data_IF_920106536719
#
_entry.id   IF_920106536719
#
_cell.length_a   1.000
_cell.length_b   1.000
_cell.length_c   1.000
_cell.angle_alpha   90.00
_cell.angle_beta   90.00
_cell.angle_gamma   90.00
#
_symmetry.space_group_name_H-M   'P 1'
#
loop_
_entity.id
_entity.type
_entity.pdbx_description
1 polymer ?
#
# COMPACT_ATOMS: atom_id res chain seq x y z
N UNK A 1 0.83 14.87 -5.74
CA UNK A 1 1.26 13.97 -4.37
C UNK A 1 1.35 14.40 -3.20
N UNK A 2 0.43 13.80 -2.70
CA UNK A 2 0.33 14.48 -1.20
C UNK A 2 0.75 13.23 -0.64
N UNK A 3 1.71 13.79 0.96
CA UNK A 3 2.06 12.71 1.80
C UNK A 3 1.19 12.54 3.04
N UNK A 4 0.56 11.32 3.21
CA UNK A 4 -0.13 11.50 4.82
C UNK A 4 0.39 10.63 5.43
N UNK A 5 0.24 10.81 6.65
CA UNK A 5 0.62 9.71 7.48
C UNK A 5 -0.87 9.60 8.51
N UNK A 6 -1.42 8.84 8.01
CA UNK A 6 -2.65 8.37 8.41
C UNK A 6 -2.95 7.05 8.27
N UNK A 7 -3.93 6.03 9.59
CA UNK A 7 -4.02 4.95 9.84
C UNK A 7 -5.15 4.82 8.66
N UNK A 8 -4.54 3.68 8.15
CA UNK A 8 -5.67 2.92 7.45
C UNK A 8 -6.03 1.05 7.72
N UNK A 9 -7.15 0.63 7.88
CA UNK A 9 -7.92 -0.38 7.93
C UNK A 9 -7.42 -1.20 6.64
N UNK A 10 -7.20 -2.15 6.16
CA UNK A 10 -7.28 -3.07 4.71
C UNK A 10 -7.62 -4.70 4.86
N UNK A 11 -8.59 -4.60 4.40
CA UNK A 11 -9.20 -5.96 4.12
C UNK A 11 -8.59 -6.49 2.90
N UNK A 12 -8.65 -8.25 3.25
CA UNK A 12 -7.24 -9.06 2.22
C UNK A 12 -8.21 -10.12 1.90
N UNK A 13 -7.78 -10.32 0.15
CA UNK A 13 -8.59 -11.98 0.19
C UNK A 13 -7.34 -12.28 -0.71
N UNK A 14 -7.07 -13.80 0.12
CA UNK A 14 -5.82 -14.37 -0.64
C UNK A 14 -4.81 -13.84 -0.49
N UNK A 15 -4.60 -12.82 0.00
CA UNK A 15 -3.28 -11.92 0.12
C UNK A 15 -2.85 -10.77 -0.30
N UNK A 16 -4.07 -10.11 -0.69
CA UNK A 16 -4.16 -9.07 -1.94
C UNK A 16 -5.35 -8.35 -1.07
N UNK A 17 -4.87 -7.16 -1.23
CA UNK A 17 -6.12 -5.94 -0.86
C UNK A 17 -6.85 -5.85 -1.37
N UNK A 18 -8.19 -5.85 -0.90
CA UNK A 18 -9.27 -5.80 -1.96
C UNK A 18 -10.53 -4.85 -1.35
N UNK A 19 -10.51 -4.22 0.15
CA UNK A 19 -10.95 -2.68 0.77
C UNK A 19 -9.77 -1.99 1.38
N UNK A 20 -10.12 -1.26 1.88
CA UNK A 20 -10.00 -0.30 2.66
C UNK A 20 -10.56 0.37 3.52
N UNK A 21 -10.56 0.90 4.72
CA UNK A 21 -10.80 2.42 5.62
C UNK A 21 -10.23 3.01 5.87
N UNK A 22 -10.34 4.53 5.36
CA UNK A 22 -9.35 5.40 6.02
C UNK A 22 -9.87 6.50 5.78
N UNK A 23 -9.51 7.77 6.27
CA UNK A 23 -9.77 8.92 7.02
C UNK A 23 -11.68 9.12 7.21
N UNK A 24 -12.38 7.46 7.62
CA UNK A 24 -13.68 7.50 8.05
C UNK A 24 -14.83 7.31 6.75
N UNK A 25 -13.60 6.76 5.93
CA UNK A 25 -14.18 6.15 4.53
C UNK A 25 -13.85 5.24 4.02
N UNK A 26 -15.39 4.24 3.60
CA UNK A 26 -14.53 3.21 2.64
C UNK A 26 -14.17 3.26 1.50
N UNK A 27 -13.61 2.59 0.63
CA UNK A 27 -12.84 2.78 -0.23
C UNK A 27 -13.03 1.19 -1.12
N UNK A 28 -13.35 0.73 -2.48
CA UNK A 28 -12.84 -0.78 -2.76
C UNK A 28 -11.30 -0.51 -4.03
N UNK A 29 -10.84 -1.68 -3.74
CA UNK A 29 -9.98 -1.74 -4.40
C UNK A 29 -10.52 -1.90 -6.07
N UNK A 30 -10.18 -1.35 -7.23
CA UNK A 30 -10.91 -0.76 -8.40
C UNK A 30 -9.68 -1.80 -9.44
N UNK A 31 -8.65 -1.64 -9.00
CA UNK A 31 -7.39 -2.41 -9.77
C UNK A 31 -6.31 -3.98 -9.29
N UNK A 32 -5.85 -3.82 -10.12
CA UNK A 32 -4.65 -5.13 -9.20
C UNK A 32 -3.60 -4.65 -8.76
N UNK A 33 -3.83 -4.51 -7.58
CA UNK A 33 -2.36 -4.17 -6.54
C UNK A 33 -1.10 -5.25 -6.87
N UNK A 34 -0.24 -4.09 -6.45
CA UNK A 34 1.10 -4.04 -6.68
C UNK A 34 1.84 -4.23 -5.17
N UNK A 35 2.76 -5.12 -5.68
CA UNK A 35 3.83 -5.17 -3.91
C UNK A 35 4.49 -4.01 -4.31
N UNK A 36 5.12 -3.60 -3.27
CA UNK A 36 6.23 -2.58 -3.50
C UNK A 36 7.10 -3.34 -3.06
N UNK A 37 8.52 -3.27 -3.19
CA UNK A 37 9.65 -4.01 -2.91
C UNK A 37 10.38 -3.05 -2.61
N UNK A 38 11.25 -3.18 -1.53
CA UNK A 38 12.82 -3.03 -1.28
C UNK A 38 14.04 -3.63 -1.43
N UNK A 39 15.08 -3.12 -2.19
CA UNK A 39 16.20 -4.03 -2.48
C UNK A 39 17.03 -2.98 -1.19
N UNK A 40 17.39 -3.79 -0.21
CA UNK A 40 18.47 -3.74 1.24
C UNK A 40 19.64 -2.71 0.52
N UNK A 41 19.87 -1.56 1.02
CA UNK A 41 21.13 -1.05 0.77
C UNK A 41 22.14 -0.96 1.37
N UNK A 42 22.31 -1.92 2.09
CA UNK A 42 23.48 -2.30 3.13
C UNK A 42 23.51 -4.27 2.71
N UNK A 43 23.78 -4.41 1.59
CA UNK A 43 23.96 -6.00 1.59
C UNK A 43 25.38 -5.74 1.10
N UNK A 44 26.22 -7.31 2.18
CA UNK A 44 27.33 -7.14 1.80
C UNK A 44 27.37 -7.87 0.04
N UNK A 45 28.38 -7.51 -0.51
CA UNK A 45 28.83 -7.42 -2.08
C UNK A 45 28.95 -8.71 -2.32
N UNK A 46 28.99 -9.95 -1.78
CA UNK A 46 28.80 -11.07 -1.95
C UNK A 46 27.62 -11.66 -2.47
N UNK A 47 26.42 -10.87 -1.51
CA UNK A 47 24.84 -11.11 -2.17
C UNK A 47 24.73 -10.80 -3.59
N UNK A 48 24.32 -11.34 -4.46
CA UNK A 48 24.35 -11.31 -6.20
C UNK A 48 22.45 -11.22 -6.48
N UNK A 49 21.77 -11.27 -5.28
CA UNK A 49 20.32 -11.86 -5.22
C UNK A 49 20.15 -11.54 -4.00
N UNK A 50 19.91 -10.23 -3.67
CA UNK A 50 18.75 -9.52 -2.45
C UNK A 50 17.92 -10.20 -2.32
N UNK A 51 17.40 -10.75 -0.85
CA UNK A 51 15.85 -10.68 -0.53
C UNK A 51 15.22 -10.05 -0.77
N UNK A 52 14.09 -9.36 -2.05
CA UNK A 52 13.61 -8.44 -2.02
C UNK A 52 12.24 -8.33 -0.48
N UNK A 53 12.45 -7.34 0.43
CA UNK A 53 11.26 -7.16 1.32
C UNK A 53 10.14 -6.40 0.67
N UNK A 54 8.72 -7.13 0.99
CA UNK A 54 7.59 -6.50 0.80
C UNK A 54 7.86 -5.12 1.36
N UNK A 55 7.72 -3.53 1.10
CA UNK A 55 7.58 -2.83 1.53
C UNK A 55 5.92 -1.96 1.88
N UNK A 56 5.53 -2.78 0.87
CA UNK A 56 4.26 -2.58 0.92
C UNK A 56 2.51 -2.61 -0.58
N UNK A 57 1.98 -1.63 -0.17
CA UNK A 57 1.07 -1.97 -1.41
C UNK A 57 1.00 -0.83 -2.20
N UNK A 58 0.63 -0.56 -3.79
CA UNK A 58 0.20 0.31 -4.53
C UNK A 58 -1.41 -0.30 -4.64
N UNK A 59 -2.14 0.88 -4.98
CA UNK A 59 -3.49 0.35 -5.86
C UNK A 59 -4.07 1.22 -5.69
N UNK A 60 -5.42 1.13 -6.88
CA UNK A 60 -6.28 2.19 -7.04
C UNK A 60 -7.06 1.84 -6.20
N UNK A 61 -8.08 2.48 -5.96
CA UNK A 61 -9.10 2.46 -4.82
C UNK A 61 -10.41 3.37 -5.57
N UNK A 62 -11.73 3.36 -5.14
CA UNK A 62 -12.89 3.86 -5.99
C UNK A 62 -14.04 3.69 -4.85
N UNK A 63 -14.39 5.02 -4.49
CA UNK A 63 -15.58 5.19 -3.48
C UNK A 63 -17.11 5.39 -3.88
N UNK A 64 -17.98 5.34 -2.85
CA UNK A 64 -19.17 5.14 -3.18
C UNK A 64 -19.54 6.31 -4.18
N UNK A 65 -19.01 7.23 -3.88
CA UNK A 65 -19.66 8.59 -4.77
C UNK A 65 -18.62 8.83 -5.92
N UNK A 66 -18.01 7.85 -6.29
CA UNK A 66 -16.93 7.27 -7.58
C UNK A 66 -15.68 8.55 -7.71
N UNK A 67 -15.13 8.94 -6.35
CA UNK A 67 -14.14 9.31 -6.69
C UNK A 67 -12.98 8.11 -6.08
N UNK A 68 -11.82 8.35 -7.30
CA UNK A 68 -10.59 7.21 -7.10
C UNK A 68 -9.22 8.24 -6.66
N UNK A 69 -8.45 7.15 -6.23
CA UNK A 69 -7.12 7.68 -5.67
C UNK A 69 -6.23 6.20 -6.18
N UNK A 70 -5.13 6.55 -6.59
CA UNK A 70 -4.25 5.66 -5.96
C UNK A 70 -3.76 5.59 -5.19
N UNK A 71 -3.64 4.98 -4.62
CA UNK A 71 -2.76 5.07 -2.61
C UNK A 71 -1.42 4.17 -2.82
N UNK A 72 -0.42 4.51 -2.00
CA UNK A 72 0.72 4.03 -1.23
C UNK A 72 0.19 3.50 0.16
N UNK A 73 0.03 2.10 0.55
CA UNK A 73 -0.10 1.94 2.01
C UNK A 73 1.44 1.03 2.31
N UNK A 74 1.98 1.50 3.54
CA UNK A 74 3.18 0.86 4.11
C UNK A 74 2.85 0.23 5.43
N UNK A 75 3.67 -0.77 5.80
CA UNK A 75 3.11 -1.61 7.44
C UNK A 75 3.93 -0.27 8.12
N UNK A 76 3.10 -0.04 9.37
CA UNK A 76 3.33 1.13 10.49
C UNK A 76 2.74 0.49 11.83
N UNK A 77 3.82 0.12 12.89
CA UNK A 77 3.28 0.01 14.19
C UNK A 77 2.22 -1.22 14.36
N UNK A 78 2.45 -2.39 13.38
CA UNK A 78 1.71 -3.93 13.47
C UNK A 78 0.56 -3.57 13.06
N UNK A 79 0.13 -2.45 12.02
CA UNK A 79 -0.91 -2.14 11.25
C UNK A 79 -0.93 -1.27 10.03
N UNK A 80 -1.00 -0.69 9.16
CA UNK A 80 -0.76 0.21 7.80
C UNK A 80 -1.15 1.12 8.00
N UNK A 81 -0.27 2.33 7.21
CA UNK A 81 -0.83 3.63 7.20
C UNK A 81 -0.71 4.08 5.52
N UNK A 82 -1.63 4.90 5.34
CA UNK A 82 -1.40 5.52 3.84
C UNK A 82 -0.36 6.40 3.80
N UNK A 83 0.81 6.44 2.78
CA UNK A 83 2.48 7.22 2.54
C UNK A 83 2.10 7.95 1.52
N UNK A 84 1.19 7.82 0.77
CA UNK A 84 1.25 8.60 -0.45
C UNK A 84 -0.03 8.46 -1.57
N UNK A 85 -0.53 9.01 -1.93
CA UNK A 85 -1.98 9.29 -2.79
C UNK A 85 -1.79 10.44 -4.23
N UNK A 86 -2.54 9.85 -5.04
CA UNK A 86 -2.52 10.53 -6.54
C UNK A 86 -4.07 10.73 -6.83
N UNK A 87 -4.49 11.66 -7.68
CA UNK A 87 -5.70 11.65 -8.20
C UNK A 87 -5.89 11.49 -9.64
#
# INVERSE_FOLDING_TARGET
>A
MIVVDAAVTVWWEQGTPVRIVWQGRRWRVSDVPTRLTVTPTDLPTAITHAPERTAGWRFQVTADDRETLVVDIVPDRGGWTVARTWS
#
